data_IF_938822164667
#
_entry.id   IF_938822164667
#
_cell.length_a   1.000
_cell.length_b   1.000
_cell.length_c   1.000
_cell.angle_alpha   90.00
_cell.angle_beta   90.00
_cell.angle_gamma   90.00
#
_symmetry.space_group_name_H-M   'P 1'
#
loop_
_entity.id
_entity.type
_entity.pdbx_description
1 polymer ?
#
# COMPACT_ATOMS: atom_id res chain seq x y z
N UNK A 1 -9.09 -23.36 70.67
CA UNK A 1 -8.06 -23.13 69.88
C UNK A 1 -8.81 -23.56 68.19
N UNK A 2 -9.20 -22.56 67.68
CA UNK A 2 -9.70 -22.62 66.06
C UNK A 2 -9.01 -22.57 65.06
N UNK A 3 -7.94 -23.13 64.29
CA UNK A 3 -7.27 -23.60 63.49
C UNK A 3 -8.42 -22.85 61.91
N UNK A 4 -6.80 -21.45 61.51
CA UNK A 4 -8.17 -21.03 60.37
C UNK A 4 -7.29 -21.40 58.78
N UNK A 5 -8.25 -22.44 58.46
CA UNK A 5 -7.80 -22.61 56.80
C UNK A 5 -7.67 -21.80 55.89
N UNK A 6 -6.49 -21.18 55.13
CA UNK A 6 -6.44 -20.50 54.49
C UNK A 6 -6.63 -20.82 52.94
N UNK A 7 -7.68 -20.40 52.35
CA UNK A 7 -8.46 -20.70 50.57
C UNK A 7 -7.65 -20.11 49.84
N UNK A 8 -6.94 -20.81 49.30
CA UNK A 8 -5.99 -19.98 47.66
C UNK A 8 -7.01 -20.13 46.92
N UNK A 9 -7.15 -19.46 46.19
CA UNK A 9 -7.91 -19.01 44.94
C UNK A 9 -7.03 -20.15 43.77
N UNK A 10 -7.75 -20.77 43.00
CA UNK A 10 -7.40 -21.79 41.64
C UNK A 10 -7.00 -20.88 40.53
N UNK A 11 -6.41 -20.61 39.89
CA UNK A 11 -6.16 -20.28 38.74
C UNK A 11 -7.80 -20.67 37.74
N UNK A 12 -8.40 -19.41 37.04
CA UNK A 12 -9.24 -19.85 36.10
C UNK A 12 -8.35 -19.84 34.73
N UNK A 13 -8.80 -20.96 34.39
CA UNK A 13 -8.48 -21.48 33.02
C UNK A 13 -9.20 -20.44 32.19
N UNK A 14 -8.39 -19.73 31.33
CA UNK A 14 -8.49 -18.79 30.12
C UNK A 14 -8.38 -19.67 28.90
N UNK A 15 -9.76 -20.13 28.71
CA UNK A 15 -10.20 -21.49 27.56
C UNK A 15 -10.07 -19.98 26.26
N UNK A 16 -9.14 -19.88 25.67
CA UNK A 16 -8.87 -18.92 24.73
C UNK A 16 -9.46 -19.49 23.65
N UNK A 17 -10.89 -18.90 23.44
CA UNK A 17 -11.77 -19.17 21.87
C UNK A 17 -11.14 -18.64 20.72
N UNK A 18 -10.62 -19.53 19.80
CA UNK A 18 -10.12 -18.86 19.08
C UNK A 18 -11.56 -18.90 17.61
N UNK A 19 -11.89 -17.55 18.05
CA UNK A 19 -13.06 -17.34 16.98
C UNK A 19 -12.29 -17.09 15.80
N UNK A 20 -12.64 -17.68 14.58
CA UNK A 20 -12.67 -17.69 13.14
C UNK A 20 -13.01 -16.43 12.90
N UNK A 21 -12.05 -15.06 12.33
CA UNK A 21 -12.79 -13.95 12.27
C UNK A 21 -11.74 -13.65 11.03
N UNK A 22 -12.06 -14.42 10.05
CA UNK A 22 -11.45 -14.16 8.93
C UNK A 22 -12.71 -12.82 8.28
N UNK A 23 -11.65 -11.59 7.80
CA UNK A 23 -12.69 -10.58 7.44
C UNK A 23 -12.31 -9.32 8.46
N UNK A 24 -11.01 -8.54 9.25
CA UNK A 24 -11.57 -7.67 10.05
C UNK A 24 -10.38 -6.48 9.35
N UNK A 25 -11.65 -5.77 9.01
CA UNK A 25 -10.82 -4.51 7.94
C UNK A 25 -9.45 -4.10 8.35
N UNK A 26 -8.86 -3.58 7.64
CA UNK A 26 -7.14 -3.26 7.68
C UNK A 26 -7.44 -2.17 8.74
N UNK A 27 -6.62 -2.78 10.19
CA UNK A 27 -6.76 -2.15 10.96
C UNK A 27 -5.28 -1.64 11.02
N UNK A 28 -4.83 -0.47 10.59
CA UNK A 28 -3.69 0.21 10.65
C UNK A 28 -3.82 0.61 11.99
N UNK A 29 -2.90 0.86 13.09
CA UNK A 29 -3.39 1.11 14.46
C UNK A 29 -2.60 2.77 14.60
N UNK A 30 -1.43 3.06 12.98
CA UNK A 30 -0.88 4.10 13.28
C UNK A 30 -0.18 4.10 12.48
N UNK A 31 -0.67 5.68 11.11
CA UNK A 31 -0.30 5.94 10.29
C UNK A 31 0.23 7.42 10.20
N UNK A 32 1.44 8.14 10.27
CA UNK A 32 2.01 8.76 10.29
C UNK A 32 2.39 9.57 8.88
N UNK A 33 1.65 10.71 8.84
CA UNK A 33 1.87 11.72 7.78
C UNK A 33 2.63 11.39 6.80
N UNK A 34 2.83 11.22 5.54
CA UNK A 34 4.17 11.70 4.72
C UNK A 34 4.25 13.35 4.45
N UNK A 35 5.56 13.94 5.46
CA UNK A 35 5.52 15.07 5.05
C UNK A 35 5.29 15.38 3.57
N UNK A 36 5.04 16.49 3.36
CA UNK A 36 5.03 17.47 1.78
C UNK A 36 6.56 17.65 1.32
N UNK A 37 6.75 17.70 -0.03
CA UNK A 37 8.24 17.80 -0.72
C UNK A 37 8.48 19.47 -0.17
N UNK A 38 7.23 20.20 0.00
CA UNK A 38 7.00 21.87 0.08
C UNK A 38 7.49 22.67 1.38
N UNK A 39 7.65 21.38 2.30
CA UNK A 39 7.91 21.73 4.01
C UNK A 39 10.17 22.22 4.04
N UNK A 40 10.48 22.05 2.87
CA UNK A 40 11.29 22.64 2.92
C UNK A 40 12.54 21.27 2.81
N UNK A 41 12.05 20.43 2.24
CA UNK A 41 12.95 19.30 1.27
C UNK A 41 14.12 19.52 0.36
N UNK A 42 15.36 19.06 0.38
CA UNK A 42 16.03 19.16 -0.99
C UNK A 42 15.58 17.99 -1.91
N UNK A 43 15.18 18.28 -3.04
CA UNK A 43 15.75 17.41 -4.43
C UNK A 43 16.43 16.66 -4.63
N UNK A 44 16.98 15.47 -5.10
CA UNK A 44 17.91 14.92 -5.83
C UNK A 44 17.49 14.03 -6.28
N UNK A 45 17.90 13.57 -7.35
CA UNK A 45 17.75 12.75 -8.73
C UNK A 45 18.35 11.16 -7.94
N UNK A 46 17.58 10.06 -8.25
CA UNK A 46 18.00 8.87 -7.34
C UNK A 46 17.53 8.09 -8.46
N UNK A 47 18.46 6.64 -9.08
CA UNK A 47 18.12 5.49 -9.91
C UNK A 47 16.82 4.58 -8.84
N UNK A 48 15.86 4.49 -9.96
CA UNK A 48 14.82 3.89 -9.51
C UNK A 48 14.95 2.21 -9.23
N UNK A 49 15.76 1.81 -9.83
CA UNK A 49 16.32 0.47 -9.80
C UNK A 49 16.90 -0.10 -8.01
N UNK A 50 17.88 1.58 -7.26
CA UNK A 50 18.10 1.65 -5.75
C UNK A 50 17.07 1.88 -5.07
N UNK A 51 15.87 1.58 -5.57
CA UNK A 51 14.87 2.02 -4.47
C UNK A 51 14.25 0.72 -3.89
N UNK A 52 14.34 0.42 -2.57
CA UNK A 52 13.66 -0.70 -1.86
C UNK A 52 11.45 -0.04 -1.41
N UNK A 53 10.67 -1.33 -2.05
CA UNK A 53 9.87 -0.94 -1.97
C UNK A 53 8.85 -0.76 -0.10
N UNK A 54 8.27 -0.61 -0.28
CA UNK A 54 7.66 -0.78 1.30
C UNK A 54 5.78 -1.05 1.31
N UNK A 55 5.61 -1.92 0.39
CA UNK A 55 4.42 -2.87 0.50
C UNK A 55 4.58 -3.86 -0.69
N UNK A 56 4.16 -4.75 -0.43
CA UNK A 56 4.30 -6.16 -0.98
C UNK A 56 3.47 -6.51 -2.33
N UNK A 57 3.02 -5.89 -3.13
CA UNK A 57 2.01 -5.99 -3.75
C UNK A 57 1.38 -4.45 -4.47
N UNK A 58 0.84 -4.57 -5.54
CA UNK A 58 0.36 -3.52 -6.90
C UNK A 58 -0.67 -3.67 -7.75
N UNK A 59 -1.30 -2.83 -8.71
CA UNK A 59 -2.44 -3.04 -9.49
C UNK A 59 -1.29 -2.81 -10.46
N UNK A 60 -1.52 -3.97 -11.34
CA UNK A 60 -0.49 -4.13 -12.74
C UNK A 60 -1.53 -3.31 -13.53
N UNK A 61 -2.87 -3.12 -13.39
CA UNK A 61 -3.56 -2.32 -14.84
C UNK A 61 -3.18 -0.96 -14.51
N UNK A 62 -2.67 -0.39 -13.47
CA UNK A 62 -2.32 0.71 -13.39
C UNK A 62 -1.21 1.16 -13.86
N UNK A 63 0.01 0.08 -13.43
CA UNK A 63 1.35 0.24 -13.71
C UNK A 63 1.03 0.15 -15.81
N UNK A 64 0.51 -0.60 -16.35
CA UNK A 64 0.25 -0.43 -17.65
C UNK A 64 -0.51 0.73 -17.89
N UNK A 65 -1.09 1.45 -17.25
CA UNK A 65 -1.45 2.77 -17.80
C UNK A 65 -0.88 4.02 -17.48
N UNK A 66 0.32 3.43 -16.58
CA UNK A 66 1.25 4.60 -16.03
C UNK A 66 2.15 4.43 -17.74
N UNK A 67 2.82 3.26 -18.24
CA UNK A 67 3.23 3.02 -19.41
C UNK A 67 2.88 3.73 -20.29
N UNK A 68 1.85 3.60 -20.89
CA UNK A 68 1.04 3.94 -21.67
C UNK A 68 1.40 5.72 -21.67
N UNK A 69 1.29 5.92 -20.92
CA UNK A 69 0.95 7.86 -20.11
C UNK A 69 2.61 7.93 -20.83
N UNK A 70 3.64 7.25 -19.92
CA UNK A 70 4.84 7.93 -20.28
C UNK A 70 6.16 7.79 -21.50
N UNK A 71 4.58 7.09 -22.66
CA UNK A 71 5.19 6.70 -23.81
C UNK A 71 5.13 7.71 -24.84
N UNK A 72 3.82 8.64 -24.33
CA UNK A 72 3.16 9.53 -25.18
C UNK A 72 4.09 10.55 -24.58
N UNK A 73 4.36 11.16 -23.54
CA UNK A 73 5.16 12.41 -22.92
C UNK A 73 6.80 12.02 -23.33
N UNK A 74 7.00 13.17 -24.26
CA UNK A 74 8.54 13.67 -24.46
C UNK A 74 9.52 13.38 -23.05
N UNK A 75 11.07 13.25 -23.20
CA UNK A 75 11.59 12.76 -22.37
C UNK A 75 11.56 13.82 -20.69
N UNK A 76 11.49 15.65 -21.47
CA UNK A 76 11.00 16.74 -21.13
C UNK A 76 10.29 16.77 -19.80
N UNK A 77 9.42 16.37 -20.52
CA UNK A 77 7.22 16.37 -19.99
C UNK A 77 7.75 15.36 -18.66
N UNK A 78 8.37 14.33 -19.34
CA UNK A 78 8.28 13.43 -18.22
C UNK A 78 9.13 13.53 -17.21
N UNK A 79 10.31 14.36 -17.27
CA UNK A 79 11.45 15.15 -16.57
C UNK A 79 10.73 16.03 -15.58
N UNK A 80 9.88 16.40 -16.42
CA UNK A 80 9.54 17.89 -15.47
C UNK A 80 8.04 17.36 -14.69
N UNK A 81 7.66 16.45 -14.65
CA UNK A 81 6.44 15.61 -14.03
C UNK A 81 6.86 15.00 -13.18
N UNK A 82 7.80 14.53 -13.20
CA UNK A 82 8.98 13.01 -12.02
C UNK A 82 9.62 14.28 -10.96
N UNK A 83 10.11 15.61 -11.18
CA UNK A 83 10.00 16.96 -10.27
C UNK A 83 8.96 17.18 -9.54
N UNK A 84 7.79 17.20 -10.70
CA UNK A 84 6.80 18.16 -9.49
C UNK A 84 6.36 16.93 -8.67
N UNK A 85 6.42 15.40 -8.78
CA UNK A 85 5.74 14.41 -7.73
C UNK A 85 6.62 13.42 -7.40
N UNK A 86 8.02 14.14 -6.75
CA UNK A 86 9.24 13.42 -5.94
C UNK A 86 8.35 12.30 -4.92
N UNK A 87 9.42 11.65 -4.99
CA UNK A 87 9.29 10.09 -4.10
C UNK A 87 9.95 10.51 -2.31
N UNK A 88 9.20 10.42 -1.32
CA UNK A 88 9.17 10.18 -0.02
C UNK A 88 10.63 9.52 0.26
N UNK A 89 11.53 9.63 0.87
CA UNK A 89 12.54 8.15 0.76
C UNK A 89 12.76 8.31 2.13
N UNK A 90 13.13 7.31 2.81
CA UNK A 90 13.45 6.98 3.96
C UNK A 90 14.97 6.26 3.63
N UNK A 91 16.22 6.67 4.33
CA UNK A 91 17.28 6.59 4.28
C UNK A 91 18.28 6.12 5.48
N UNK A 92 19.14 4.85 5.25
CA UNK A 92 20.18 4.46 6.05
C UNK A 92 21.35 4.74 6.63
N UNK A 93 22.02 4.70 7.44
CA UNK A 93 23.41 5.27 7.48
C UNK A 93 24.33 4.52 6.51
N UNK A 94 23.93 3.95 5.71
CA UNK A 94 25.03 3.91 4.45
C UNK A 94 23.98 4.24 3.00
N UNK A 95 23.51 4.91 2.95
CA UNK A 95 22.63 5.68 2.28
C UNK A 95 21.53 4.78 1.30
N UNK A 96 21.32 3.17 1.67
CA UNK A 96 20.16 2.34 1.77
C UNK A 96 18.66 3.17 1.28
N UNK A 97 17.91 3.55 0.32
CA UNK A 97 16.73 3.83 0.37
C UNK A 97 15.06 3.47 0.24
N UNK A 98 14.46 3.60 1.22
CA UNK A 98 12.95 2.71 1.11
C UNK A 98 11.90 3.87 0.65
N UNK A 99 11.26 3.73 -0.66
CA UNK A 99 10.71 4.72 -0.92
C UNK A 99 9.29 4.28 -0.31
N UNK A 100 8.19 5.75 0.64
CA UNK A 100 6.82 5.48 1.09
C UNK A 100 5.75 5.32 0.23
N UNK A 101 5.83 5.65 -0.93
CA UNK A 101 4.98 6.09 -1.83
C UNK A 101 5.76 6.38 -3.46
N UNK A 102 4.49 6.21 -4.52
CA UNK A 102 4.96 6.15 -5.79
C UNK A 102 4.64 5.09 -6.01
N UNK A 103 5.11 3.84 -6.00
CA UNK A 103 5.92 2.73 -6.19
C UNK A 103 5.08 1.79 -7.54
N UNK A 104 3.48 2.51 -8.33
CA UNK A 104 3.03 2.31 -9.19
C UNK A 104 3.84 2.57 -10.68
N UNK A 105 3.96 4.05 -10.30
CA UNK A 105 4.42 5.05 -11.34
C UNK A 105 6.55 4.48 -11.35
N UNK A 106 7.18 3.81 -10.14
CA UNK A 106 7.97 3.73 -10.42
C UNK A 106 8.68 2.63 -10.78
N UNK A 107 7.62 1.41 -10.63
CA UNK A 107 7.69 -0.06 -11.20
C UNK A 107 7.19 0.40 -12.58
N UNK A 108 6.45 1.30 -13.04
CA UNK A 108 6.39 1.41 -14.93
C UNK A 108 7.28 2.12 -15.11
N UNK A 109 8.40 3.17 -14.72
CA UNK A 109 9.23 3.63 -15.10
C UNK A 109 10.50 2.25 -15.50
N UNK A 110 10.54 1.65 -14.14
CA UNK A 110 11.63 1.08 -14.47
C UNK A 110 11.57 -0.58 -15.59
N UNK A 111 10.40 -0.92 -15.83
CA UNK A 111 10.25 -1.96 -16.85
C UNK A 111 10.02 -1.26 -18.08
N UNK A 112 9.83 0.22 -18.19
CA UNK A 112 10.39 0.39 -19.60
C UNK A 112 11.85 1.26 -20.10
N UNK A 113 12.70 1.11 -18.83
CA UNK A 113 14.05 1.32 -18.43
C UNK A 113 14.27 0.95 -17.31
N UNK A 114 15.61 0.49 -17.57
CA UNK A 114 16.27 -0.36 -16.15
C UNK A 114 16.79 1.01 -15.74
N UNK A 115 17.54 1.97 -16.41
CA UNK A 115 18.73 2.95 -16.08
C UNK A 115 17.68 4.13 -15.77
N UNK A 116 16.56 4.48 -15.60
CA UNK A 116 15.72 5.52 -15.47
C UNK A 116 15.97 5.70 -13.99
N UNK A 117 15.73 7.18 -13.86
CA UNK A 117 15.87 7.93 -12.23
C UNK A 117 14.90 8.98 -12.24
N UNK A 118 14.90 9.31 -11.13
CA UNK A 118 13.82 9.76 -10.67
C UNK A 118 14.25 11.22 -9.47
N UNK A 119 13.52 12.07 -9.20
CA UNK A 119 13.51 12.89 -8.04
C UNK A 119 12.78 12.33 -6.92
N UNK A 120 13.91 12.20 -5.14
CA UNK A 120 13.08 11.75 -4.59
C UNK A 120 13.83 13.25 -3.35
N UNK A 121 13.33 13.13 -2.06
CA UNK A 121 13.53 13.68 -0.65
C UNK A 121 13.53 13.07 0.15
N UNK A 122 14.50 13.08 1.17
CA UNK A 122 14.41 12.15 2.47
C UNK A 122 13.56 12.59 3.51
N UNK A 123 12.60 12.05 3.69
CA UNK A 123 11.90 12.37 4.88
C UNK A 123 12.37 12.01 6.38
N UNK A 124 13.13 10.80 6.25
CA UNK A 124 13.70 10.75 8.05
C UNK A 124 15.50 9.83 7.62
N UNK A 125 16.37 9.90 8.17
CA UNK A 125 17.43 9.21 8.41
C UNK A 125 17.73 8.56 9.70
N UNK A 126 17.88 7.72 9.86
CA UNK A 126 18.01 6.17 10.58
C UNK A 126 19.54 5.80 10.71
N UNK A 127 19.96 6.44 11.93
CA UNK A 127 21.56 5.98 11.88
C UNK A 127 21.44 4.10 12.56
N UNK A 128 21.17 3.61 11.62
CA UNK A 128 21.42 2.32 11.64
C UNK A 128 21.75 1.49 10.21
N UNK A 129 21.97 0.29 9.87
CA UNK A 129 22.22 -0.24 8.61
C UNK A 129 21.61 -1.76 8.85
N UNK A 130 21.31 -1.95 9.96
CA UNK A 130 20.16 -3.48 10.32
C UNK A 130 18.86 -2.65 9.51
N UNK A 131 18.57 -3.55 8.11
CA UNK A 131 17.38 -3.43 7.88
C UNK A 131 16.53 -3.98 8.47
N UNK A 132 16.36 -4.64 9.71
CA UNK A 132 15.38 -5.73 10.09
C UNK A 132 14.80 -4.04 11.64
N UNK A 133 15.51 -2.98 11.91
CA UNK A 133 15.61 -2.23 12.62
C UNK A 133 14.78 -1.11 11.61
N UNK A 134 15.13 -1.30 10.54
CA UNK A 134 14.89 0.10 9.42
C UNK A 134 13.43 -0.69 8.79
N UNK A 135 12.97 -1.90 8.80
CA UNK A 135 11.19 -2.18 8.72
C UNK A 135 10.49 -1.99 9.91
N UNK A 136 11.06 -2.22 11.13
CA UNK A 136 10.20 -1.67 12.34
C UNK A 136 9.95 -0.49 12.55
N UNK A 137 11.35 0.16 11.93
CA UNK A 137 10.68 1.59 12.54
C UNK A 137 9.55 1.98 11.11
N UNK A 138 9.31 1.77 9.93
CA UNK A 138 8.57 1.81 8.73
C UNK A 138 7.25 1.28 9.39
N UNK A 139 7.24 0.40 10.05
CA UNK A 139 6.01 -0.17 10.14
C UNK A 139 5.41 0.03 11.81
N UNK A 140 6.15 1.07 12.95
CA UNK A 140 6.03 1.97 13.35
C UNK A 140 5.13 3.04 13.00
N UNK A 141 5.65 3.80 11.63
CA UNK A 141 5.17 4.74 11.56
C UNK A 141 3.88 4.45 10.51
N UNK A 142 3.43 3.65 10.31
CA UNK A 142 2.81 2.61 9.37
C UNK A 142 2.77 2.99 8.15
N UNK A 143 4.20 3.09 8.16
CA UNK A 143 4.24 2.81 6.09
C UNK A 143 4.33 1.67 5.40
N UNK A 144 4.15 0.39 6.07
CA UNK A 144 4.40 -0.59 5.42
C UNK A 144 3.31 -1.18 5.07
N UNK A 145 3.12 -1.82 3.57
CA UNK A 145 1.42 -2.62 3.51
C UNK A 145 1.80 -3.91 3.38
N UNK A 146 1.90 -5.13 4.41
CA UNK A 146 2.02 -5.78 4.07
C UNK A 146 1.41 -7.32 3.66
N UNK A 147 0.37 -6.74 3.37
CA UNK A 147 -0.70 -7.79 2.69
C UNK A 147 -0.39 -8.16 1.04
N UNK A 148 0.09 -9.70 0.70
CA UNK A 148 0.37 -10.31 -0.77
C UNK A 148 -0.72 -9.80 -1.76
N UNK A 149 -0.38 -9.91 -3.15
CA UNK A 149 -1.20 -9.87 -4.18
C UNK A 149 -2.88 -10.47 -4.14
N UNK A 150 -2.88 -11.39 -2.55
CA UNK A 150 -3.88 -12.40 -3.03
C UNK A 150 -4.82 -11.83 -1.73
N UNK A 151 -4.24 -10.45 -0.99
CA UNK A 151 -5.16 -10.02 0.47
C UNK A 151 -4.30 -10.82 1.49
N UNK A 152 -3.81 -11.92 1.47
CA UNK A 152 -3.32 -12.81 2.79
C UNK A 152 -2.17 -11.68 3.14
N UNK A 153 -2.53 -11.32 4.62
CA UNK A 153 -1.38 -11.37 5.88
C UNK A 153 -1.79 -10.20 6.69
N UNK A 154 -1.43 -9.64 7.44
CA UNK A 154 -0.20 -9.48 7.21
C UNK A 154 0.91 -10.19 7.42
N UNK A 155 1.88 -10.44 6.34
CA UNK A 155 3.07 -10.79 6.43
C UNK A 155 4.01 -9.91 7.80
N UNK A 156 5.22 -11.21 7.33
CA UNK A 156 6.13 -10.12 8.35
C UNK A 156 6.59 -8.98 7.77
N UNK A 157 7.92 -8.27 8.20
CA UNK A 157 8.49 -7.08 7.35
C UNK A 157 9.32 -7.68 6.37
N UNK A 158 10.14 -8.60 6.90
CA UNK A 158 10.95 -9.26 6.38
C UNK A 158 10.93 -10.11 4.95
N UNK A 159 9.33 -9.96 4.76
CA UNK A 159 9.40 -10.54 3.49
C UNK A 159 8.69 -9.30 2.67
N UNK A 160 9.01 -8.77 2.51
CA UNK A 160 8.84 -7.25 1.52
C UNK A 160 10.25 -7.88 0.49
N UNK A 161 9.54 -7.55 -0.87
CA UNK A 161 10.64 -7.73 -1.80
C UNK A 161 11.57 -6.42 -1.78
N UNK A 162 12.72 -6.89 -2.25
CA UNK A 162 14.08 -5.89 -2.09
C UNK A 162 14.08 -4.75 -2.93
N UNK A 163 13.19 -4.98 -4.04
CA UNK A 163 13.02 -4.40 -5.49
C UNK A 163 11.54 -3.95 -5.45
N UNK A 164 10.98 -3.36 -6.56
CA UNK A 164 10.20 -3.06 -7.23
C UNK A 164 9.54 -4.15 -8.20
N UNK A 165 10.58 -4.87 -9.27
CA UNK A 165 10.58 -6.08 -9.85
C UNK A 165 9.79 -7.57 -8.73
N UNK A 166 9.96 -7.13 -7.93
CA UNK A 166 9.26 -8.39 -6.94
C UNK A 166 8.12 -8.17 -6.40
N UNK A 167 7.73 -6.84 -6.76
CA UNK A 167 6.06 -6.43 -5.97
C UNK A 167 4.96 -7.43 -6.70
N UNK A 168 3.98 -8.02 -6.21
CA UNK A 168 2.93 -8.83 -6.37
C UNK A 168 1.83 -7.95 -7.20
N UNK A 169 1.24 -8.65 -8.15
CA UNK A 169 -0.17 -8.21 -8.84
C UNK A 169 -1.35 -8.55 -7.33
N UNK A 170 -1.92 -7.04 -7.40
CA UNK A 170 -3.56 -7.51 -6.71
C UNK A 170 -4.12 -6.93 -8.03
N UNK A 171 -4.96 -7.79 -8.92
CA UNK A 171 -5.95 -7.58 -9.24
C UNK A 171 -6.89 -6.78 -8.79
N UNK A 172 -7.32 -6.95 -7.48
CA UNK A 172 -8.41 -5.93 -6.73
C UNK A 172 -7.83 -4.35 -6.92
N UNK A 173 -7.01 -4.14 -6.49
CA UNK A 173 -6.16 -3.01 -6.23
C UNK A 173 -6.21 -2.52 -7.74
N UNK A 174 -5.93 -3.16 -8.63
CA UNK A 174 -6.12 -2.71 -9.54
C UNK A 174 -7.96 -2.24 -10.47
N UNK A 175 -8.40 -3.23 -10.18
CA UNK A 175 -10.16 -2.99 -10.13
C UNK A 175 -10.87 -1.70 -9.29
N UNK A 176 -10.03 -1.09 -8.28
CA UNK A 176 -10.68 -0.20 -7.73
C UNK A 176 -9.96 1.13 -8.21
N UNK A 177 -8.63 1.20 -8.48
CA UNK A 177 -7.85 1.93 -9.74
C UNK A 177 -8.93 2.33 -10.71
N UNK A 178 -9.48 1.45 -11.76
CA UNK A 178 -10.43 1.63 -13.04
C UNK A 178 -11.54 2.51 -12.04
N UNK A 179 -12.22 2.12 -11.09
CA UNK A 179 -13.19 2.49 -10.66
C UNK A 179 -13.29 4.05 -10.32
N UNK A 180 -12.26 4.38 -9.58
CA UNK A 180 -11.68 5.69 -9.16
C UNK A 180 -11.48 6.52 -10.56
N UNK A 181 -10.88 5.93 -11.31
CA UNK A 181 -10.61 7.14 -13.04
C UNK A 181 -12.07 6.83 -13.36
N UNK A 182 -13.16 6.22 -13.29
CA UNK A 182 -14.24 6.06 -13.87
C UNK A 182 -15.55 6.94 -12.62
N UNK A 183 -14.94 7.75 -11.09
CA UNK A 183 -15.53 8.49 -10.50
C UNK A 183 -16.58 7.79 -9.96
N UNK A 184 -16.12 6.16 -9.76
CA UNK A 184 -17.37 5.65 -8.77
C UNK A 184 -16.96 5.39 -7.44
N UNK A 185 -15.47 5.61 -7.30
CA UNK A 185 -15.25 5.62 -6.20
C UNK A 185 -14.52 7.22 -5.86
N UNK A 186 -15.08 7.88 -5.28
CA UNK A 186 -13.98 9.20 -4.60
C UNK A 186 -12.55 9.21 -4.67
N UNK A 187 -11.30 9.88 -4.84
CA UNK A 187 -10.01 9.44 -4.28
C UNK A 187 -10.10 10.47 -2.60
N UNK A 188 -9.34 9.41 -1.96
CA UNK A 188 -9.39 10.22 -0.63
C UNK A 188 -7.94 10.38 0.28
N UNK A 189 -7.11 11.38 -0.33
CA UNK A 189 -5.69 10.94 -0.17
C UNK A 189 -5.04 11.28 0.96
N UNK A 190 -5.84 11.84 2.29
CA UNK A 190 -5.37 11.42 3.16
C UNK A 190 -5.85 10.52 4.33
N UNK A 191 -6.44 9.25 3.13
CA UNK A 191 -6.87 7.89 4.12
C UNK A 191 -5.41 7.20 3.44
N UNK A 192 -5.07 6.97 4.31
CA UNK A 192 -3.70 5.46 4.06
C UNK A 192 -4.44 3.96 3.41
N UNK A 193 -3.62 4.01 2.40
CA UNK A 193 -3.86 2.52 1.91
C UNK A 193 -5.21 2.59 0.87
N UNK A 194 -6.12 3.84 0.97
CA UNK A 194 -7.24 3.82 0.73
C UNK A 194 -7.97 2.70 -0.61
N UNK A 195 -7.13 2.68 -1.09
CA UNK A 195 -7.29 1.78 -2.81
C UNK A 195 -7.28 0.43 -2.10
N UNK A 196 -6.33 -0.03 -1.25
CA UNK A 196 -6.41 -1.18 -0.62
C UNK A 196 -7.28 -2.12 -0.17
N UNK A 197 -8.14 -1.06 1.02
CA UNK A 197 -8.97 -1.28 1.87
C UNK A 197 -10.48 -1.12 1.11
N UNK A 198 -10.24 -0.43 -0.18
CA UNK A 198 -11.48 -0.57 -1.49
C UNK A 198 -11.84 -2.01 -1.71
N UNK A 199 -10.44 -2.00 -1.90
CA UNK A 199 -9.73 -4.05 -2.42
C UNK A 199 -9.81 -4.95 -2.09
N UNK A 200 -9.76 -5.10 -0.53
CA UNK A 200 -10.36 -6.06 0.35
C UNK A 200 -11.52 -6.41 0.76
N UNK A 201 -11.93 -5.01 0.27
CA UNK A 201 -13.51 -5.23 0.99
C UNK A 201 -14.13 -5.74 -0.59
N UNK A 202 -14.07 -5.43 -1.75
CA UNK A 202 -14.21 -5.96 -2.76
C UNK A 202 -13.70 -7.56 -3.11
N UNK A 203 -12.99 -8.21 -2.37
CA UNK A 203 -12.38 -9.39 -2.39
C UNK A 203 -13.69 -9.85 -1.68
N UNK A 204 -14.01 -9.58 -0.58
CA UNK A 204 -14.73 -10.58 -0.19
C UNK A 204 -16.50 -10.60 -0.46
N UNK A 205 -16.91 -9.73 -1.63
CA UNK A 205 -17.84 -10.09 -2.57
C UNK A 205 -17.59 -11.05 -3.65
N UNK A 206 -19.02 -11.58 -4.25
CA UNK A 206 -18.89 -12.15 -5.19
C UNK A 206 -19.01 -11.57 -6.97
N UNK A 207 -17.79 -11.66 -7.13
CA UNK A 207 -17.44 -11.16 -8.71
C UNK A 207 -16.96 -12.44 -9.34
N UNK A 208 -17.45 -11.98 -11.17
CA UNK A 208 -17.11 -13.05 -11.99
C UNK A 208 -15.16 -12.99 -11.64
N UNK A 209 -14.64 -13.92 -12.24
CA UNK A 209 -13.01 -14.30 -12.44
C UNK A 209 -12.76 -12.98 -13.28
N UNK A 210 -11.50 -12.69 -12.96
CA UNK A 210 -10.74 -10.82 -13.72
C UNK A 210 -9.64 -11.20 -13.21
N UNK A 211 -8.61 -10.54 -14.11
CA UNK A 211 -7.15 -10.00 -13.82
C UNK A 211 -6.95 -8.68 -13.82
N UNK A 212 -5.83 -8.15 -13.58
CA UNK A 212 -4.99 -6.88 -14.24
C UNK A 212 -5.04 -7.29 -15.25
N UNK A 213 -4.68 -7.72 -16.12
CA UNK A 213 -5.16 -7.57 -17.60
C UNK A 213 -6.06 -7.51 -18.11
N UNK A 214 -7.54 -7.84 -17.55
CA UNK A 214 -8.51 -8.37 -17.95
C UNK A 214 -9.69 -7.64 -17.27
N UNK A 215 -9.82 -6.51 -16.72
CA UNK A 215 -10.42 -6.10 -15.47
C UNK A 215 -12.51 -6.33 -15.94
N UNK A 216 -12.63 -6.36 -17.20
CA UNK A 216 -14.28 -5.77 -17.85
C UNK A 216 -14.98 -7.06 -17.28
N UNK A 217 -14.64 -8.14 -17.19
CA UNK A 217 -15.89 -9.01 -16.30
C UNK A 217 -16.50 -8.85 -15.36
N UNK A 218 -15.37 -8.27 -13.92
CA UNK A 218 -15.75 -7.99 -12.94
C UNK A 218 -16.43 -6.41 -12.61
N UNK A 219 -16.43 -5.40 -13.63
CA UNK A 219 -16.29 -4.21 -13.79
C UNK A 219 -18.05 -3.85 -13.44
N UNK A 220 -18.82 -4.52 -14.08
CA UNK A 220 -20.20 -4.48 -14.31
C UNK A 220 -20.77 -4.87 -12.49
N UNK A 221 -20.26 -5.59 -11.99
CA UNK A 221 -20.54 -5.72 -10.88
C UNK A 221 -20.16 -5.31 -9.98
N UNK A 222 -18.67 -4.85 -9.47
CA UNK A 222 -17.93 -3.95 -8.63
C UNK A 222 -18.88 -2.63 -9.00
N UNK A 223 -19.31 -1.69 -10.13
CA UNK A 223 -19.77 -0.62 -10.04
C UNK A 223 -20.76 -0.56 -9.63
N UNK A 224 -22.01 -1.70 -9.83
CA UNK A 224 -23.05 -1.76 -8.75
C UNK A 224 -22.82 -1.82 -7.20
N UNK A 225 -22.18 -2.75 -6.93
CA UNK A 225 -21.46 -3.08 -5.35
C UNK A 225 -21.02 -1.91 -4.93
N UNK A 226 -19.84 -1.03 -5.27
CA UNK A 226 -19.13 -0.09 -4.66
C UNK A 226 -20.06 1.34 -4.73
N UNK A 227 -21.65 1.59 -5.15
CA UNK A 227 -22.25 2.31 -5.08
C UNK A 227 -23.54 2.20 -4.28
N UNK A 228 -23.86 0.54 -3.53
CA UNK A 228 -24.53 -0.02 -2.60
C UNK A 228 -24.32 0.69 -1.14
N UNK A 229 -25.44 0.43 -0.43
CA UNK A 229 -25.49 0.93 1.01
C UNK A 229 -24.42 0.03 2.03
N UNK A 230 -24.41 -1.45 1.39
CA UNK A 230 -23.05 -1.96 1.73
C UNK A 230 -21.70 -1.45 1.55
N UNK A 231 -21.53 -0.83 1.31
CA UNK A 231 -20.28 0.23 1.01
C UNK A 231 -20.22 1.38 1.43
N UNK A 232 -20.98 1.77 1.88
CA UNK A 232 -21.33 3.05 2.99
C UNK A 232 -20.41 3.75 4.04
N UNK A 233 -19.36 2.48 4.51
CA UNK A 233 -18.89 2.53 5.83
C UNK A 233 -17.38 2.86 4.72
N UNK A 234 -17.25 3.46 4.12
CA UNK A 234 -15.67 3.05 3.20
C UNK A 234 -15.63 4.57 2.56
N UNK A 235 -14.75 5.08 2.72
CA UNK A 235 -14.12 6.47 2.72
C UNK A 235 -14.38 6.76 1.08
N UNK A 236 -15.26 7.83 0.41
CA UNK A 236 -14.95 8.55 -0.97
C UNK A 236 -16.08 7.17 -1.70
N UNK A 237 -17.01 6.59 -0.61
CA UNK A 237 -18.41 6.28 -1.27
C UNK A 237 -18.96 7.07 -1.77
N UNK A 238 -19.59 6.97 -2.81
CA UNK A 238 -20.41 7.82 -3.92
C UNK A 238 -21.93 7.87 -3.62
N UNK A 239 -22.78 7.21 -2.66
CA UNK A 239 -24.09 6.54 -2.83
C UNK A 239 -24.33 6.06 -3.83
N UNK A 240 -25.84 5.26 -4.18
CA UNK A 240 -26.42 5.16 -5.26
C UNK A 240 -26.87 5.91 -5.74
N UNK A 241 -26.82 5.75 -7.07
CA UNK A 241 -27.65 6.46 -8.25
C UNK A 241 -28.51 5.86 -8.96
#
# INVERSE_FOLDING_TARGET
>A
MRSVGSDTPKPIDQAIVATNSAHSPLHLAQYDRIPDPDDGFTLFEVDVQRLQPTQMCIGLAEVRSRQRDFLNDSEEERQRYLRTKPVPLVRNRSGALWMVDRHHRLRALLEMDPTITTFGYVIEELDTDDRQRVLQHLQQRGWLYLFDGRGTGPHAPESLPTSLMGLQDDPYRSLVWKLKKERAIKPQPLIPYHEFRWGAWLRSRPLPPFSSAQLEPALPAARHLVRSSGAAHLAGWTGER
#
